data_IF_043079439717
#
_entry.id   IF_043079439717
#
_cell.length_a   1.000
_cell.length_b   1.000
_cell.length_c   1.000
_cell.angle_alpha   90.00
_cell.angle_beta   90.00
_cell.angle_gamma   90.00
#
_symmetry.space_group_name_H-M   'P 1'
#
loop_
_entity.id
_entity.type
_entity.pdbx_description
1 polymer ?
#
# COMPACT_ATOMS: atom_id res chain seq x y z
N UNK A 1 0.78 19.17 18.33
CA UNK A 1 1.85 18.74 17.28
C UNK A 1 0.91 18.07 15.86
N UNK A 2 1.71 18.95 14.92
CA UNK A 2 0.66 18.94 13.26
C UNK A 2 1.43 18.71 12.19
N UNK A 3 0.67 18.04 11.30
CA UNK A 3 1.75 17.53 10.20
C UNK A 3 0.63 18.14 8.83
N UNK A 4 1.69 18.39 7.56
CA UNK A 4 0.91 18.34 6.78
C UNK A 4 0.54 17.54 5.65
N UNK A 5 -0.60 16.98 5.72
CA UNK A 5 -1.11 15.99 4.80
C UNK A 5 -1.78 16.21 3.66
N UNK A 6 -2.29 15.27 3.24
CA UNK A 6 -3.16 15.33 1.12
C UNK A 6 -4.64 14.63 2.35
N UNK A 7 -5.62 15.43 2.34
CA UNK A 7 -7.01 15.17 2.31
C UNK A 7 -7.38 14.03 1.70
N UNK A 8 -8.30 13.10 1.90
CA UNK A 8 -8.91 12.00 1.24
C UNK A 8 -10.38 12.36 1.38
N UNK A 9 -11.49 11.75 0.68
CA UNK A 9 -13.16 12.01 0.51
C UNK A 9 -13.53 11.26 1.60
N UNK A 10 -12.58 9.90 2.17
CA UNK A 10 -13.27 9.18 3.46
C UNK A 10 -12.46 9.78 4.86
N UNK A 11 -11.70 10.73 4.65
CA UNK A 11 -11.29 11.54 5.91
C UNK A 11 -10.25 11.01 5.88
N UNK A 12 -9.47 9.78 6.05
CA UNK A 12 -7.68 10.07 5.96
C UNK A 12 -7.20 10.92 5.37
N UNK A 13 -5.67 10.68 5.25
CA UNK A 13 -4.84 11.57 5.18
C UNK A 13 -3.32 10.79 4.71
N UNK A 14 -3.15 11.51 3.75
CA UNK A 14 -2.24 11.05 3.38
C UNK A 14 -0.89 11.39 3.67
N UNK A 15 0.62 11.19 3.87
CA UNK A 15 1.45 11.89 3.92
C UNK A 15 2.48 11.96 2.34
N UNK A 16 2.08 11.20 1.66
CA UNK A 16 2.24 11.75 0.43
C UNK A 16 1.57 11.24 -0.25
N UNK A 17 1.44 11.31 -1.94
CA UNK A 17 0.03 11.40 -3.22
C UNK A 17 0.73 11.30 -4.29
N UNK A 18 0.61 9.39 -4.25
CA UNK A 18 1.05 8.87 -5.46
C UNK A 18 0.25 8.36 -6.21
N UNK A 19 0.76 8.30 -8.04
CA UNK A 19 -0.16 7.15 -8.62
C UNK A 19 0.53 6.11 -8.12
N UNK A 20 -0.43 4.85 -8.01
CA UNK A 20 0.19 3.43 -7.77
C UNK A 20 0.24 2.41 -9.39
N UNK A 21 0.91 2.03 -9.60
CA UNK A 21 1.06 1.09 -10.46
C UNK A 21 0.95 0.01 -9.93
N UNK A 22 0.47 -0.82 -10.32
CA UNK A 22 -0.25 -2.59 -9.09
C UNK A 22 0.01 -3.20 -10.36
N UNK A 23 1.05 -4.67 -10.55
CA UNK A 23 0.77 -5.84 -11.22
C UNK A 23 -0.22 -6.38 -10.64
N UNK A 24 -0.82 -8.01 -11.16
CA UNK A 24 -1.88 -8.62 -10.15
C UNK A 24 -0.96 -9.46 -10.26
N UNK A 25 -0.04 -9.85 -11.24
CA UNK A 25 1.23 -11.38 -11.53
C UNK A 25 2.18 -10.96 -11.52
N UNK A 26 3.22 -11.63 -10.83
CA UNK A 26 4.81 -11.16 -11.70
C UNK A 26 5.13 -10.80 -13.38
N UNK A 27 4.61 -11.83 -13.82
CA UNK A 27 4.59 -11.48 -15.01
C UNK A 27 4.03 -10.44 -15.95
N UNK A 28 3.38 -9.31 -14.94
CA UNK A 28 2.57 -8.03 -15.17
C UNK A 28 4.03 -6.90 -15.03
N UNK A 29 5.06 -7.33 -13.71
CA UNK A 29 5.81 -6.76 -13.22
C UNK A 29 6.63 -6.01 -13.91
N UNK A 30 7.21 -6.11 -15.07
CA UNK A 30 7.68 -5.51 -16.25
C UNK A 30 7.12 -4.67 -17.02
N UNK A 31 6.14 -4.90 -16.99
CA UNK A 31 5.48 -3.54 -17.80
C UNK A 31 4.97 -2.67 -16.90
N UNK A 32 4.39 -3.11 -15.52
CA UNK A 32 4.16 -2.11 -14.34
C UNK A 32 4.86 -1.10 -14.33
N UNK A 33 6.75 -1.66 -14.02
CA UNK A 33 7.76 -1.13 -14.05
C UNK A 33 8.19 0.06 -14.92
N UNK A 34 7.64 -0.52 -16.24
CA UNK A 34 8.19 0.46 -17.53
C UNK A 34 7.19 1.40 -17.71
N UNK A 35 5.85 0.86 -17.29
CA UNK A 35 4.73 2.24 -17.45
C UNK A 35 5.51 3.33 -15.88
N UNK A 36 5.43 2.72 -15.11
CA UNK A 36 5.79 3.85 -13.75
C UNK A 36 7.52 4.44 -14.12
N UNK A 37 8.14 4.25 -14.73
CA UNK A 37 10.09 4.78 -15.05
C UNK A 37 9.40 6.03 -15.97
N UNK A 38 9.05 5.55 -17.09
CA UNK A 38 7.92 6.69 -17.90
C UNK A 38 7.60 8.06 -17.54
N UNK A 39 7.23 7.94 -15.72
CA UNK A 39 6.47 9.47 -15.13
C UNK A 39 6.54 9.32 -13.81
N UNK A 40 7.36 10.72 -13.99
CA UNK A 40 7.46 10.96 -12.53
C UNK A 40 6.12 11.54 -11.70
N UNK A 41 6.05 10.59 -10.86
CA UNK A 41 5.34 10.69 -9.35
C UNK A 41 4.02 9.89 -9.54
N UNK A 42 4.13 8.49 -10.52
CA UNK A 42 3.96 7.33 -10.75
C UNK A 42 4.51 6.18 -9.70
N UNK A 43 4.49 5.44 -8.71
CA UNK A 43 5.39 4.66 -8.27
C UNK A 43 4.99 2.99 -8.35
N UNK A 44 5.92 1.81 -8.84
CA UNK A 44 5.63 0.59 -9.26
C UNK A 44 5.31 -0.11 -8.01
N UNK A 45 4.17 -0.52 -7.32
CA UNK A 45 4.37 -1.50 -6.18
C UNK A 45 4.64 -3.28 -6.53
N UNK A 46 5.61 -3.33 -6.78
CA UNK A 46 5.84 -5.05 -7.07
C UNK A 46 5.57 -5.79 -6.37
N UNK A 47 5.34 -7.40 -6.65
CA UNK A 47 5.43 -8.57 -5.88
C UNK A 47 5.70 -9.63 -6.73
N UNK A 48 6.71 -10.81 -5.92
CA UNK A 48 6.79 -11.80 -6.67
C UNK A 48 5.66 -12.75 -6.70
N UNK A 49 4.16 -12.39 -6.52
CA UNK A 49 2.95 -13.92 -6.80
C UNK A 49 2.55 -14.05 -7.66
N UNK A 50 2.72 -15.56 -7.64
CA UNK A 50 2.46 -16.33 -8.95
C UNK A 50 1.24 -16.99 -9.37
N UNK A 51 0.73 -17.47 -10.08
CA UNK A 51 -0.93 -18.15 -10.22
C UNK A 51 -0.89 -19.02 -9.85
N UNK A 52 0.13 -20.07 -9.00
CA UNK A 52 -0.38 -21.36 -8.16
C UNK A 52 -0.43 -21.01 -6.52
N UNK A 53 -1.49 -20.63 -6.52
CA UNK A 53 -2.23 -20.13 -5.35
C UNK A 53 -3.21 -21.01 -5.12
N UNK A 54 -3.41 -21.37 -3.57
CA UNK A 54 -4.43 -21.70 -3.43
C UNK A 54 -5.67 -21.32 -3.28
N UNK A 55 -6.94 -21.58 -3.31
CA UNK A 55 -8.09 -20.20 -3.04
C UNK A 55 -7.92 -19.54 -1.55
N UNK A 56 -7.45 -19.99 -0.47
CA UNK A 56 -6.60 -18.90 0.75
C UNK A 56 -5.63 -18.30 0.60
N UNK A 57 -4.63 -18.26 -0.42
CA UNK A 57 -3.22 -17.97 -0.58
C UNK A 57 -4.13 -16.58 -1.72
N UNK A 58 -5.09 -17.12 -2.52
CA UNK A 58 -5.56 -15.96 -3.90
C UNK A 58 -6.61 -14.88 -3.07
N UNK A 59 -7.60 -15.01 -1.83
CA UNK A 59 -7.89 -14.57 -1.46
C UNK A 59 -7.41 -13.52 -0.29
N UNK A 60 -5.87 -13.68 0.43
CA UNK A 60 -5.10 -13.15 0.63
C UNK A 60 -4.28 -12.08 0.16
N UNK A 61 -4.16 -12.28 -1.30
CA UNK A 61 -3.69 -11.47 -2.14
C UNK A 61 -4.69 -10.49 -2.75
N UNK A 62 -5.97 -11.04 -3.30
CA UNK A 62 -6.89 -10.22 -3.64
C UNK A 62 -7.04 -9.22 -2.71
N UNK A 63 -7.27 -9.14 -1.33
CA UNK A 63 -7.31 -9.07 -0.16
C UNK A 63 -6.26 -7.54 0.15
N UNK A 64 -5.18 -8.06 -0.45
CA UNK A 64 -4.06 -7.57 -0.11
C UNK A 64 -3.54 -6.31 -0.86
N UNK A 65 -3.35 -6.35 -2.64
CA UNK A 65 -3.69 -5.68 -3.39
C UNK A 65 -4.77 -4.56 -3.37
N UNK A 66 -6.00 -5.12 -2.80
CA UNK A 66 -7.43 -4.31 -3.03
C UNK A 66 -6.68 -3.04 -1.60
N UNK A 67 -6.39 -3.21 -0.28
CA UNK A 67 -6.26 -2.56 0.72
C UNK A 67 -4.49 -1.54 0.50
N UNK A 68 -3.44 -2.42 -0.15
CA UNK A 68 -2.52 -1.38 -0.55
C UNK A 68 -2.97 -0.29 -1.48
N UNK A 69 -4.04 -0.60 -2.78
CA UNK A 69 -4.58 0.39 -3.11
C UNK A 69 -5.27 1.72 -2.87
N UNK A 70 -6.12 1.18 -1.75
CA UNK A 70 -7.17 1.72 -0.62
C UNK A 70 -6.15 3.04 0.03
N UNK A 71 -4.58 2.89 0.63
CA UNK A 71 -4.15 3.69 1.33
C UNK A 71 -3.63 4.57 0.78
N UNK A 72 -3.93 5.59 2.13
CA UNK A 72 -4.29 7.47 1.93
C UNK A 72 -3.44 7.93 0.93
N UNK A 73 -2.01 7.17 1.06
CA UNK A 73 -0.59 7.61 0.24
C UNK A 73 -0.71 7.68 -1.28
N UNK A 74 -1.80 7.05 -1.77
CA UNK A 74 -2.34 6.91 -2.94
C UNK A 74 -3.39 7.45 -3.68
N UNK A 75 -3.34 8.15 -4.42
CA UNK A 75 -4.01 9.14 -5.20
C UNK A 75 -5.37 7.94 -6.01
N UNK A 76 -4.33 7.74 -6.88
CA UNK A 76 -5.03 7.15 -7.86
C UNK A 76 -4.36 5.28 -8.58
N UNK A 77 -4.83 4.75 -8.99
CA UNK A 77 -4.56 3.30 -9.24
C UNK A 77 -4.35 3.08 -10.62
N UNK A 78 -3.20 2.42 -11.19
CA UNK A 78 -3.28 1.72 -12.53
C UNK A 78 -3.22 0.07 -11.75
N UNK A 79 -4.14 -0.57 -12.48
CA UNK A 79 -4.11 -1.93 -12.26
C UNK A 79 -3.20 -2.56 -13.78
N UNK A 80 -2.54 -3.66 -13.48
CA UNK A 80 -1.91 -4.58 -14.78
C UNK A 80 -1.97 -5.58 -14.66
N UNK A 81 -2.89 -6.44 -15.06
CA UNK A 81 -3.15 -8.39 -15.52
C UNK A 81 -2.55 -8.77 -16.40
N UNK A 82 -1.80 -9.61 -16.40
CA UNK A 82 -1.43 -10.55 -18.11
C UNK A 82 -2.56 -10.97 -18.83
N UNK A 83 -3.56 -11.28 -17.65
CA UNK A 83 -4.97 -11.97 -18.74
C UNK A 83 -5.29 -13.59 -18.40
N UNK A 84 -3.89 -13.74 -17.74
CA UNK A 84 -4.56 -15.53 -17.26
C UNK A 84 -4.05 -15.85 -15.46
N UNK A 85 -4.12 -14.23 -14.81
CA UNK A 85 -3.87 -14.38 -13.39
C UNK A 85 -4.94 -14.77 -12.55
N UNK A 86 -4.93 -15.46 -11.69
CA UNK A 86 -5.96 -15.70 -11.19
C UNK A 86 -6.85 -14.92 -10.51
N UNK A 87 -5.83 -13.70 -9.92
CA UNK A 87 -6.07 -12.49 -9.02
C UNK A 87 -7.64 -11.96 -9.94
N UNK A 88 -8.52 -11.46 -8.76
CA UNK A 88 -9.32 -10.92 -9.21
C UNK A 88 -9.82 -9.27 -9.72
N UNK A 89 -8.99 -8.94 -10.95
CA UNK A 89 -8.81 -7.20 -10.71
C UNK A 89 -9.92 -6.65 -11.17
N UNK A 90 -11.29 -7.22 -11.94
CA UNK A 90 -12.27 -6.51 -11.54
C UNK A 90 -13.17 -6.27 -10.15
N UNK A 91 -12.98 -7.31 -9.30
CA UNK A 91 -13.65 -6.72 -7.71
C UNK A 91 -12.29 -5.99 -6.79
N UNK A 92 -10.96 -5.69 -7.58
CA UNK A 92 -10.26 -5.30 -7.02
C UNK A 92 -10.26 -3.76 -7.55
N UNK A 93 -10.78 -3.28 -8.85
CA UNK A 93 -11.23 -2.15 -9.64
C UNK A 93 -12.12 -1.96 -9.04
N UNK A 94 -13.45 -2.63 -8.75
CA UNK A 94 -14.38 -1.89 -7.92
C UNK A 94 -14.31 -2.06 -6.70
N UNK A 95 -13.41 -2.34 -6.05
CA UNK A 95 -13.08 -2.24 -4.47
C UNK A 95 -12.98 -0.57 -4.38
N UNK A 96 -11.83 -0.29 -5.42
CA UNK A 96 -10.81 0.73 -5.46
C UNK A 96 -12.36 2.59 -5.83
N UNK A 97 -12.86 1.86 -6.81
CA UNK A 97 -13.76 2.63 -7.13
C UNK A 97 -15.24 2.83 -6.17
N UNK A 98 -15.83 1.92 -5.63
CA UNK A 98 -16.22 2.00 -4.26
C UNK A 98 -15.82 3.07 -3.24
N UNK A 99 -14.69 3.06 -2.88
CA UNK A 99 -14.04 3.67 -1.95
C UNK A 99 -13.13 5.52 -2.70
N UNK A 100 -13.82 5.66 -3.93
CA UNK A 100 -13.79 6.78 -4.48
C UNK A 100 -12.46 7.08 -4.61
N UNK A 101 -11.63 6.15 -5.18
CA UNK A 101 -10.41 6.37 -5.65
C UNK A 101 -10.35 6.29 -7.10
N UNK A 102 -9.95 6.84 -8.10
CA UNK A 102 -9.65 6.74 -9.86
C UNK A 102 -8.95 5.86 -10.05
N UNK A 103 -9.23 4.82 -10.60
CA UNK A 103 -8.65 3.21 -10.92
C UNK A 103 -9.02 3.22 -12.07
N UNK A 104 -7.69 2.66 -13.16
CA UNK A 104 -8.30 1.95 -14.41
C UNK A 104 -7.04 1.05 -13.58
N UNK A 105 -8.04 -0.16 -14.94
CA UNK A 105 -7.44 -1.55 -15.38
C UNK A 105 -7.13 -1.79 -16.73
N UNK A 106 -5.52 -2.56 -16.66
CA UNK A 106 -5.23 -2.98 -18.27
C UNK A 106 -4.56 -4.35 -18.42
N UNK A 107 -5.28 -5.32 -18.95
CA UNK A 107 -5.22 -6.59 -19.50
C UNK A 107 -4.27 -6.52 -20.43
N UNK A 108 -3.01 -7.06 -20.45
CA UNK A 108 -1.92 -6.89 -21.13
C UNK A 108 -2.36 -7.67 -22.49
N UNK A 109 -2.91 -9.09 -22.30
CA UNK A 109 -3.42 -9.51 -23.44
C UNK A 109 -4.29 -9.01 -24.52
N UNK A 110 -5.41 -8.12 -23.90
CA UNK A 110 -6.34 -7.45 -24.42
C UNK A 110 -6.67 -6.26 -24.87
N UNK A 111 -4.95 -5.80 -24.32
CA UNK A 111 -4.18 -4.53 -24.72
C UNK A 111 -3.58 -4.65 -26.21
N UNK A 112 -3.24 -5.58 -26.61
CA UNK A 112 -2.56 -5.63 -27.91
C UNK A 112 -1.05 -6.61 -27.53
N UNK A 113 -0.77 -6.91 -26.63
CA UNK A 113 0.72 -7.60 -25.88
C UNK A 113 1.39 -6.12 -25.25
N UNK A 114 2.41 -6.37 -23.97
CA UNK A 114 3.36 -5.42 -23.37
C UNK A 114 3.76 -3.95 -23.90
N UNK A 115 4.00 -4.01 -25.00
CA UNK A 115 4.71 -2.48 -25.66
C UNK A 115 3.19 -1.27 -25.80
N UNK A 116 2.22 -2.00 -26.06
CA UNK A 116 0.59 -1.09 -26.18
C UNK A 116 0.05 -1.16 -24.86
N UNK A 117 0.24 -1.65 -23.90
CA UNK A 117 0.35 -1.27 -22.41
C UNK A 117 1.03 -0.62 -21.80
N UNK A 118 2.38 -0.77 -22.19
CA UNK A 118 2.97 0.61 -21.61
C UNK A 118 2.69 1.67 -22.45
N UNK A 119 2.79 2.42 -23.60
CA UNK A 119 2.01 3.48 -24.07
C UNK A 119 0.92 3.74 -23.68
N UNK A 120 -0.42 2.91 -23.69
CA UNK A 120 -1.51 2.71 -22.95
C UNK A 120 -1.10 3.57 -21.17
N UNK A 121 -0.56 2.70 -20.72
CA UNK A 121 -0.49 3.12 -18.87
C UNK A 121 0.29 4.17 -18.74
N UNK A 122 1.30 4.46 -19.65
CA UNK A 122 1.79 5.89 -19.54
C UNK A 122 1.05 7.03 -19.60
N UNK A 123 0.20 7.08 -20.77
CA UNK A 123 -0.79 7.91 -20.95
C UNK A 123 -1.58 8.22 -19.69
N UNK A 124 -2.11 6.91 -19.22
CA UNK A 124 -2.88 7.27 -17.68
C UNK A 124 -2.33 7.47 -16.54
N UNK A 125 -1.18 7.39 -16.86
CA UNK A 125 -0.08 7.41 -15.57
C UNK A 125 -0.06 9.17 -15.30
N UNK A 126 0.19 9.42 -16.43
CA UNK A 126 0.64 11.22 -17.06
C UNK A 126 -1.14 11.96 -16.69
N UNK A 127 -2.25 11.46 -17.03
CA UNK A 127 -3.23 11.91 -16.62
C UNK A 127 -3.35 12.29 -14.98
N UNK A 128 -3.75 11.16 -14.84
CA UNK A 128 -3.37 10.70 -13.06
C UNK A 128 -2.41 11.63 -12.26
N UNK A 129 -0.99 11.45 -12.52
CA UNK A 129 -0.33 12.86 -11.70
C UNK A 129 -0.63 13.76 -12.59
N UNK A 130 -1.24 14.60 -13.07
CA UNK A 130 -1.26 15.72 -13.34
C UNK A 130 -2.48 15.74 -12.13
N UNK A 131 -3.61 15.15 -12.33
CA UNK A 131 -5.37 15.90 -11.53
C UNK A 131 -4.22 15.28 -10.13
N UNK A 132 -3.54 14.39 -9.77
CA UNK A 132 -2.80 14.28 -8.31
C UNK A 132 -2.37 15.58 -7.52
N UNK A 133 -1.47 16.34 -8.85
CA UNK A 133 -0.50 17.64 -8.11
C UNK A 133 -2.09 18.89 -7.93
N UNK A 134 -2.55 18.95 -8.20
CA UNK A 134 -3.81 19.82 -7.88
C UNK A 134 -4.08 19.99 -6.70
N UNK A 135 -3.92 18.53 -6.00
CA UNK A 135 -4.11 18.09 -4.37
C UNK A 135 -2.74 19.01 -3.56
N UNK A 136 -3.24 19.83 -3.10
CA UNK A 136 -2.77 21.09 -1.96
C UNK A 136 -2.48 20.32 -0.60
N UNK A 137 -2.02 20.36 0.09
CA UNK A 137 -1.03 19.84 1.73
C UNK A 137 -2.17 20.83 2.77
N UNK A 138 -2.76 20.23 3.04
CA UNK A 138 -3.52 20.80 4.47
C UNK A 138 -2.60 20.64 5.91
N UNK A 139 -2.59 21.45 7.21
CA UNK A 139 -2.33 20.84 8.29
C UNK A 139 -3.11 19.94 8.76
N UNK A 140 -3.28 19.17 9.53
CA UNK A 140 -3.67 18.08 10.06
C UNK A 140 -3.20 17.69 11.54
N UNK A 141 -4.13 17.70 12.49
CA UNK A 141 -3.66 16.82 13.88
C UNK A 141 -2.70 15.57 13.50
N UNK A 142 -2.19 15.34 14.84
CA UNK A 142 -1.49 14.29 14.50
C UNK A 142 -2.34 12.67 14.84
N UNK A 143 -3.72 13.07 14.90
CA UNK A 143 -4.39 12.09 15.48
C UNK A 143 -4.34 11.37 13.93
N UNK A 144 -4.41 11.49 12.81
CA UNK A 144 -4.96 11.77 11.49
C UNK A 144 -3.35 10.30 10.92
N UNK A 145 -2.13 10.51 11.81
CA UNK A 145 -1.37 10.21 11.45
C UNK A 145 -1.41 7.98 11.70
N UNK A 146 -0.89 7.42 11.20
CA UNK A 146 -0.62 6.03 11.18
C UNK A 146 0.80 5.71 11.01
N UNK A 147 1.27 4.91 12.00
CA UNK A 147 3.07 4.79 11.53
C UNK A 147 3.52 2.88 12.01
N UNK A 148 4.39 2.92 10.93
CA UNK A 148 4.55 1.38 10.94
C UNK A 148 6.01 0.84 11.18
N UNK A 149 6.12 0.22 12.35
CA UNK A 149 7.67 -0.03 12.53
C UNK A 149 7.66 -1.71 12.81
N UNK A 150 9.13 -1.69 11.72
CA UNK A 150 9.48 -3.02 11.51
C UNK A 150 11.14 -3.37 11.55
N UNK A 151 12.14 -4.46 11.62
CA UNK A 151 12.93 -4.33 11.99
C UNK A 151 13.46 -4.83 10.60
N UNK A 152 14.71 -4.98 10.52
CA UNK A 152 15.42 -4.95 9.63
C UNK A 152 17.09 -5.95 9.46
N UNK A 153 18.24 -5.41 9.92
CA UNK A 153 19.04 -5.58 10.46
C UNK A 153 19.29 -6.15 11.48
N UNK A 154 18.39 -7.03 12.51
CA UNK A 154 18.54 -7.14 14.04
C UNK A 154 20.15 -7.40 14.20
N UNK A 155 20.60 -6.52 15.09
CA UNK A 155 22.01 -7.14 16.06
C UNK A 155 21.83 -6.74 17.54
N UNK A 156 22.88 -7.00 18.17
CA UNK A 156 22.94 -6.67 19.70
C UNK A 156 22.62 -5.09 20.28
N UNK A 157 22.74 -4.82 19.59
CA UNK A 157 22.25 -3.18 19.83
C UNK A 157 20.54 -2.74 20.04
N UNK A 158 19.85 -3.91 19.00
CA UNK A 158 18.38 -3.00 18.31
C UNK A 158 17.50 -2.92 19.65
N UNK A 159 17.90 -3.91 20.70
CA UNK A 159 17.01 -3.78 21.36
C UNK A 159 17.70 -3.43 22.80
N UNK A 160 18.67 -2.48 22.54
CA UNK A 160 19.07 -1.22 24.03
C UNK A 160 18.82 -0.42 23.22
N UNK A 161 18.72 0.62 22.07
CA UNK A 161 18.23 1.79 21.59
C UNK A 161 17.19 1.45 20.55
N UNK A 162 17.50 1.06 18.66
CA UNK A 162 16.94 1.67 17.86
C UNK A 162 15.22 1.15 18.27
N UNK A 163 15.06 -0.18 19.21
CA UNK A 163 13.48 -0.75 19.33
C UNK A 163 13.02 0.19 20.28
N UNK A 164 13.87 0.12 21.50
CA UNK A 164 13.29 1.32 22.59
C UNK A 164 12.69 2.66 21.96
N UNK A 165 13.28 3.23 21.00
CA UNK A 165 13.02 4.51 20.84
C UNK A 165 11.77 4.54 19.76
N UNK A 166 12.13 3.42 18.91
CA UNK A 166 10.51 3.33 17.97
C UNK A 166 9.37 3.38 19.03
N UNK A 167 9.53 2.25 20.10
CA UNK A 167 8.64 2.37 21.07
C UNK A 167 7.83 3.19 21.79
N UNK A 168 8.81 4.41 22.09
CA UNK A 168 8.31 5.72 22.50
C UNK A 168 8.10 6.41 21.18
N UNK A 169 8.22 6.42 20.80
CA UNK A 169 8.06 7.18 19.11
C UNK A 169 6.33 6.46 19.22
N UNK A 170 5.86 5.31 18.91
CA UNK A 170 4.53 4.39 19.18
C UNK A 170 3.99 5.18 20.37
N UNK A 171 4.31 5.10 21.76
CA UNK A 171 3.39 5.70 22.29
C UNK A 171 3.46 7.18 22.44
N UNK A 172 3.55 8.00 21.43
CA UNK A 172 3.85 9.24 21.31
C UNK A 172 2.75 9.30 20.05
N UNK A 173 2.46 8.71 19.51
CA UNK A 173 1.38 8.53 18.36
C UNK A 173 0.20 8.23 18.68
N UNK A 174 0.49 7.18 19.74
CA UNK A 174 -1.00 6.45 20.24
C UNK A 174 -1.56 7.59 21.64
N UNK A 175 -0.54 8.46 22.03
CA UNK A 175 -0.94 9.04 22.59
C UNK A 175 -1.76 10.39 22.11
N UNK A 176 -1.14 10.78 21.09
CA UNK A 176 -1.73 11.69 20.27
C UNK A 176 -3.36 11.11 19.06
N UNK A 177 -3.84 9.97 19.61
CA UNK A 177 -5.05 9.89 18.98
C UNK A 177 -4.43 8.84 17.73
N UNK A 178 -3.06 9.01 16.92
CA UNK A 178 -2.63 8.14 16.03
C UNK A 178 -2.95 6.61 16.19
N UNK A 179 -2.51 6.16 15.47
CA UNK A 179 -2.91 4.69 15.18
C UNK A 179 -0.83 4.27 14.87
N UNK A 180 -0.55 3.36 15.41
CA UNK A 180 0.64 2.48 15.27
C UNK A 180 0.64 1.12 15.09
N UNK A 181 1.37 0.41 14.33
CA UNK A 181 1.22 -0.91 14.20
C UNK A 181 2.85 -1.50 14.00
N UNK A 182 2.85 -2.76 14.70
CA UNK A 182 4.31 -3.29 14.03
C UNK A 182 3.95 -5.05 13.32
N UNK A 183 4.63 -5.88 13.17
CA UNK A 183 4.14 -6.60 12.47
C UNK A 183 5.25 -8.21 13.18
N UNK A 184 5.74 -8.44 12.13
CA UNK A 184 7.29 -9.65 11.94
C UNK A 184 6.74 -10.86 13.36
N UNK A 185 5.15 -11.63 12.91
CA UNK A 185 5.53 -12.91 14.00
C UNK A 185 6.86 -13.67 14.54
N UNK A 186 7.44 -13.65 13.51
CA UNK A 186 8.89 -14.78 13.69
C UNK A 186 9.77 -13.88 14.79
N UNK A 187 9.44 -12.69 14.67
CA UNK A 187 10.36 -11.74 15.93
C UNK A 187 9.84 -11.57 17.31
N UNK A 188 8.74 -11.96 17.20
CA UNK A 188 8.58 -12.13 18.92
C UNK A 188 7.84 -13.30 19.24
N UNK A 189 8.68 -14.57 18.59
CA UNK A 189 8.48 -15.81 19.36
C UNK A 189 9.02 -15.83 20.32
N UNK A 190 8.22 -16.62 21.05
CA UNK A 190 8.57 -16.60 23.09
C UNK A 190 8.19 -15.29 23.77
N UNK A 191 7.96 -14.25 23.07
CA UNK A 191 7.53 -13.25 23.70
C UNK A 191 5.89 -12.29 23.89
N UNK A 192 4.87 -13.70 23.22
CA UNK A 192 3.49 -13.89 22.55
C UNK A 192 3.36 -13.34 24.13
N UNK A 193 3.51 -14.41 25.12
CA UNK A 193 2.91 -13.76 26.55
C UNK A 193 3.30 -12.55 26.57
N UNK A 194 4.35 -11.58 26.36
CA UNK A 194 4.25 -10.67 27.27
C UNK A 194 3.36 -9.14 26.00
N UNK A 195 2.99 -9.90 24.88
CA UNK A 195 2.04 -8.81 24.00
C UNK A 195 0.64 -9.39 24.60
N UNK A 196 0.12 -10.51 24.89
CA UNK A 196 -0.69 -10.97 25.42
C UNK A 196 -1.64 -10.36 26.52
N UNK A 197 -0.49 -10.10 27.26
CA UNK A 197 -0.75 -9.12 29.03
C UNK A 197 -1.53 -7.50 28.37
N UNK A 198 -0.86 -7.38 27.28
CA UNK A 198 -1.01 -5.37 27.37
C UNK A 198 -2.38 -5.85 26.33
N UNK A 199 -3.21 -6.84 26.61
CA UNK A 199 -4.11 -6.91 25.20
C UNK A 199 -5.33 -6.18 25.71
N UNK A 200 -6.45 -5.29 25.53
CA UNK A 200 -7.55 -4.54 25.95
C UNK A 200 -8.93 -5.93 26.32
N UNK A 201 -8.75 -6.82 26.05
CA UNK A 201 -9.68 -7.63 26.40
C UNK A 201 -9.16 -9.25 26.06
N UNK A 202 -9.40 -10.42 26.54
CA UNK A 202 -9.11 -12.05 26.13
C UNK A 202 -8.93 -11.89 24.98
N UNK A 203 -10.08 -11.28 23.75
CA UNK A 203 -10.18 -11.74 22.53
C UNK A 203 -9.25 -11.37 21.92
N UNK A 204 -8.79 -10.04 22.07
CA UNK A 204 -7.61 -9.23 21.11
C UNK A 204 -6.43 -9.72 21.51
#
# INVERSE_FOLDING_TARGET
>A
MSFFGYPRPDGSVGTRNYVAVIPTVVCATATARQVSSNVKGSIPFLHHQGCALTPYDLDLVNRTLLNLSLNPNIYSVILISLGCDPVDIDGIAEGIAKAGKPVEKLVIQEVGGTLATVEKGTRLAREMVSDASRIVRKEFDDSKLRFGGECGGSDTTSGLGANPAIGAAFDTVVQKGGNAVFSETTEFIGAEHLLAQRAVTPEV
#
